data_IF_570658353555
#
_entry.id   IF_570658353555
#
_cell.length_a   1.000
_cell.length_b   1.000
_cell.length_c   1.000
_cell.angle_alpha   90.00
_cell.angle_beta   90.00
_cell.angle_gamma   90.00
#
_symmetry.space_group_name_H-M   'P 1'
#
loop_
_entity.id
_entity.type
_entity.pdbx_description
1 polymer ?
#
# COMPACT_ATOMS: atom_id res chain seq x y z
N UNK A 1 -29.56 -0.34 -28.17
CA UNK A 1 -28.31 -0.46 -27.20
C UNK A 1 -27.22 0.37 -27.99
N UNK A 2 -25.74 0.88 -26.79
CA UNK A 2 -25.15 1.34 -27.07
C UNK A 2 -23.93 1.13 -27.04
N UNK A 3 -23.56 -0.09 -27.55
CA UNK A 3 -21.82 -0.58 -27.31
C UNK A 3 -21.14 -0.62 -28.72
N UNK A 4 -20.25 0.38 -28.80
CA UNK A 4 -19.61 0.69 -30.23
C UNK A 4 -18.23 -0.35 -30.07
N UNK A 5 -17.47 -0.90 -29.02
CA UNK A 5 -16.45 -1.56 -29.43
C UNK A 5 -16.28 -2.70 -27.83
N UNK A 6 -16.02 -4.25 -28.41
CA UNK A 6 -15.86 -5.02 -27.23
C UNK A 6 -14.45 -6.31 -27.39
N UNK A 7 -14.00 -6.20 -26.56
CA UNK A 7 -12.42 -6.75 -27.03
C UNK A 7 -11.93 -7.16 -25.29
N UNK A 8 -11.47 -8.81 -25.75
CA UNK A 8 -10.84 -8.94 -24.33
C UNK A 8 -9.65 -8.63 -24.01
N UNK A 9 -8.78 -7.69 -23.09
CA UNK A 9 -7.57 -7.00 -22.56
C UNK A 9 -6.49 -8.07 -21.85
N UNK A 10 -5.80 -8.56 -21.70
CA UNK A 10 -4.73 -9.31 -20.96
C UNK A 10 -3.91 -8.06 -20.38
N UNK A 11 -4.23 -7.91 -19.15
CA UNK A 11 -3.42 -6.78 -17.79
C UNK A 11 -2.73 -7.48 -16.58
N UNK A 12 -2.16 -6.72 -15.73
CA UNK A 12 -1.98 -7.41 -14.60
C UNK A 12 -3.29 -6.58 -13.30
N UNK A 13 -3.51 -7.48 -12.74
CA UNK A 13 -4.96 -7.12 -12.01
C UNK A 13 -4.59 -7.39 -10.33
N UNK A 14 -4.90 -6.67 -9.19
CA UNK A 14 -4.34 -7.13 -8.04
C UNK A 14 -5.43 -7.93 -7.36
N UNK A 15 -4.95 -8.89 -6.66
CA UNK A 15 -5.25 -10.44 -5.73
C UNK A 15 -4.76 -9.98 -4.35
N UNK A 16 -5.61 -10.61 -3.68
CA UNK A 16 -5.69 -10.57 -2.09
C UNK A 16 -4.48 -11.75 -1.89
N UNK A 17 -3.00 -10.73 -0.98
CA UNK A 17 -1.93 -11.39 -0.80
C UNK A 17 -2.05 -12.97 -0.39
N UNK A 18 -2.98 -12.77 0.28
CA UNK A 18 -3.28 -14.27 1.14
C UNK A 18 -4.67 -15.49 0.43
N UNK A 19 -4.96 -15.07 -0.28
CA UNK A 19 -5.97 -15.74 -0.87
C UNK A 19 -6.08 -15.83 -2.41
N UNK A 20 -5.05 -15.09 -2.93
CA UNK A 20 -5.26 -15.04 -4.66
C UNK A 20 -6.33 -14.57 -5.12
N UNK A 21 -7.61 -14.29 -4.13
CA UNK A 21 -8.81 -13.99 -5.59
C UNK A 21 -8.84 -12.39 -5.99
N UNK A 22 -9.23 -12.07 -6.34
CA UNK A 22 -8.83 -10.57 -7.62
C UNK A 22 -9.75 -9.46 -6.30
N UNK A 23 -9.48 -8.32 -6.16
CA UNK A 23 -9.65 -7.30 -5.22
C UNK A 23 -10.32 -6.33 -5.77
N UNK A 24 -11.36 -5.45 -5.39
CA UNK A 24 -12.00 -3.84 -5.66
C UNK A 24 -11.37 -2.91 -4.97
N UNK A 25 -11.96 -1.87 -5.61
CA UNK A 25 -12.11 -0.42 -4.65
C UNK A 25 -13.34 -0.48 -4.30
N UNK A 26 -13.62 0.17 -2.85
CA UNK A 26 -15.09 -0.01 -2.64
C UNK A 26 -14.43 0.82 -1.08
N UNK A 27 -15.64 2.30 -0.93
CA UNK A 27 -15.86 3.41 0.09
C UNK A 27 -16.32 2.45 1.27
N UNK A 28 -15.29 2.71 2.43
CA UNK A 28 -16.11 1.84 3.82
C UNK A 28 -15.28 2.99 4.87
N UNK A 29 -16.17 3.00 6.04
CA UNK A 29 -15.12 3.74 6.68
C UNK A 29 -14.50 2.64 7.49
N UNK A 30 -13.33 3.10 7.51
CA UNK A 30 -11.93 2.67 8.36
C UNK A 30 -11.35 3.77 9.35
N UNK A 31 -10.52 3.02 9.88
CA UNK A 31 -9.55 3.63 11.10
C UNK A 31 -8.17 3.95 10.53
N UNK A 32 -7.38 5.12 10.11
CA UNK A 32 -6.13 5.37 9.66
C UNK A 32 -5.12 5.65 10.55
N UNK A 33 -3.90 5.95 10.35
CA UNK A 33 -2.90 6.32 11.17
C UNK A 33 -2.56 7.46 9.90
N UNK A 34 -2.50 8.69 10.06
CA UNK A 34 -2.01 10.09 9.23
C UNK A 34 -0.60 9.69 8.63
N UNK A 35 0.21 9.63 8.34
CA UNK A 35 1.32 9.27 7.69
C UNK A 35 2.35 10.59 7.43
N UNK A 36 1.56 11.84 7.32
CA UNK A 36 2.31 13.20 7.47
C UNK A 36 1.83 13.73 8.85
N UNK A 37 1.32 12.99 9.85
CA UNK A 37 1.03 13.83 11.23
C UNK A 37 2.19 13.43 12.23
N UNK A 38 2.58 13.93 13.04
CA UNK A 38 3.23 14.21 14.48
C UNK A 38 4.39 13.97 13.84
N UNK A 39 5.00 14.31 12.35
CA UNK A 39 6.16 14.03 11.54
C UNK A 39 6.75 12.80 11.49
N UNK A 40 5.51 11.75 11.90
CA UNK A 40 5.41 10.02 11.68
C UNK A 40 6.90 9.67 10.27
N UNK A 41 6.28 10.18 9.31
CA UNK A 41 6.75 9.81 7.71
C UNK A 41 8.98 10.63 8.05
N UNK A 42 8.72 11.94 8.38
CA UNK A 42 9.88 12.17 8.34
C UNK A 42 11.16 11.71 9.41
N UNK A 43 10.45 11.23 10.49
CA UNK A 43 11.08 10.50 11.66
C UNK A 43 11.78 8.90 10.45
N UNK A 44 10.66 8.32 10.60
CA UNK A 44 10.97 7.16 10.07
C UNK A 44 11.80 7.09 8.59
N UNK A 45 11.93 8.13 7.83
CA UNK A 45 12.34 8.16 7.01
C UNK A 45 14.14 8.58 7.54
N UNK A 46 14.44 9.12 8.31
CA UNK A 46 15.59 9.80 8.96
C UNK A 46 16.11 8.49 9.55
N UNK A 47 15.28 7.17 10.47
CA UNK A 47 15.65 5.95 11.02
C UNK A 47 15.77 5.30 9.79
N UNK A 48 15.76 5.40 8.61
CA UNK A 48 15.78 4.06 7.77
C UNK A 48 17.35 4.25 7.36
N UNK A 49 17.47 5.61 6.89
CA UNK A 49 19.20 5.78 7.30
C UNK A 49 20.44 5.42 7.88
N UNK A 50 20.09 5.08 8.96
CA UNK A 50 20.80 4.70 10.23
C UNK A 50 20.63 3.31 10.60
N UNK A 51 20.04 2.35 9.83
CA UNK A 51 19.81 0.85 9.73
C UNK A 51 20.96 0.67 8.78
N UNK A 52 21.80 -0.86 9.12
CA UNK A 52 22.56 -1.39 8.50
C UNK A 52 21.90 -2.48 7.14
N UNK A 53 21.64 -1.85 6.03
CA UNK A 53 21.04 -3.05 4.31
C UNK A 53 21.77 -3.66 4.49
N UNK A 54 21.66 -4.92 4.11
CA UNK A 54 21.85 -5.90 3.16
C UNK A 54 21.11 -6.86 2.31
N UNK A 55 21.17 -6.29 1.39
CA UNK A 55 21.76 -5.63 0.20
C UNK A 55 21.98 -4.28 -0.06
N UNK A 56 22.61 -3.22 -0.16
CA UNK A 56 22.75 -2.03 0.07
C UNK A 56 21.29 -1.46 -0.43
N UNK A 57 21.07 -1.92 -1.47
CA UNK A 57 19.83 -1.40 -2.55
C UNK A 57 18.30 -1.66 -2.09
N UNK A 58 18.60 -2.35 -1.02
CA UNK A 58 17.34 -2.76 -0.19
C UNK A 58 16.89 -1.29 0.68
N UNK A 59 17.78 0.18 1.18
CA UNK A 59 17.75 1.10 1.54
C UNK A 59 16.39 2.22 0.30
N UNK A 60 16.93 2.29 -0.88
CA UNK A 60 15.94 2.59 -1.66
C UNK A 60 14.99 2.50 -1.71
N UNK A 61 14.76 1.01 -2.35
CA UNK A 61 12.98 0.33 -2.19
C UNK A 61 12.38 0.60 -0.81
N UNK A 62 12.85 1.03 0.43
CA UNK A 62 11.81 1.01 1.22
C UNK A 62 11.77 2.83 1.88
N UNK A 63 12.65 3.55 1.64
CA UNK A 63 13.07 4.77 1.66
C UNK A 63 11.77 5.34 0.17
N UNK A 64 11.78 5.12 -0.42
CA UNK A 64 10.84 5.08 -2.00
C UNK A 64 9.33 4.72 -1.41
N UNK A 65 9.21 3.39 -0.60
CA UNK A 65 8.01 2.73 0.13
C UNK A 65 7.57 4.17 0.80
N UNK A 66 8.21 4.70 1.72
CA UNK A 66 7.67 5.65 2.61
C UNK A 66 7.75 6.53 2.66
N UNK A 67 8.18 7.38 1.71
CA UNK A 67 8.09 8.74 0.94
C UNK A 67 7.36 8.86 0.28
N UNK A 68 6.63 7.96 -0.50
CA UNK A 68 5.34 8.22 -0.82
C UNK A 68 3.96 7.43 -0.59
N UNK A 69 4.28 7.15 0.93
CA UNK A 69 2.84 5.88 1.50
C UNK A 69 1.80 7.24 1.82
N UNK A 70 0.66 6.67 1.23
CA UNK A 70 -0.61 7.39 2.08
C UNK A 70 -0.83 6.96 3.09
N UNK A 71 -1.85 7.51 4.16
CA UNK A 71 -2.42 7.06 5.32
C UNK A 71 -3.12 5.95 5.93
N UNK A 72 -2.00 5.49 6.29
CA UNK A 72 -2.23 3.52 6.57
C UNK A 72 -3.68 3.04 7.37
N UNK A 73 -4.16 2.47 6.31
CA UNK A 73 -5.45 1.74 6.96
C UNK A 73 -5.41 0.90 8.04
N UNK A 74 -5.49 0.98 9.14
CA UNK A 74 -5.11 0.19 10.05
C UNK A 74 -6.82 -1.10 11.03
N UNK A 75 -7.51 -0.92 10.63
CA UNK A 75 -8.57 -1.90 10.93
C UNK A 75 -8.94 -2.64 9.87
N UNK A 76 -9.50 -3.62 10.79
CA UNK A 76 -9.82 -5.28 9.57
C UNK A 76 -11.65 -5.63 10.10
N UNK A 77 -12.21 -5.80 8.88
CA UNK A 77 -13.18 -6.43 9.51
C UNK A 77 -12.76 -7.79 9.61
N UNK A 78 -12.87 -8.23 10.64
CA UNK A 78 -12.44 -9.68 11.39
C UNK A 78 -12.40 -9.80 12.11
N UNK A 79 -13.18 -11.33 13.01
CA UNK A 79 -13.75 -11.77 14.54
C UNK A 79 -12.62 -12.00 15.35
N UNK A 80 -10.78 -11.75 14.78
CA UNK A 80 -9.74 -12.30 15.54
C UNK A 80 -9.29 -11.44 15.06
N UNK A 81 -8.41 -10.74 15.97
CA UNK A 81 -7.46 -9.54 16.06
C UNK A 81 -6.89 -9.30 17.21
#
# INVERSE_FOLDING_TARGET
GALLHHEAMQHSYPCCWRHKTPVIFRATPQWFIGMDKNGLRQQSLKEIKGVKWIPDWGQARIESMVENRPDWCISRQRTWG
#
